data_IF_221591913321
#
_entry.id   IF_221591913321
#
_cell.length_a   1.000
_cell.length_b   1.000
_cell.length_c   1.000
_cell.angle_alpha   90.00
_cell.angle_beta   90.00
_cell.angle_gamma   90.00
#
_symmetry.space_group_name_H-M   'P 1'
#
loop_
_entity.id
_entity.type
_entity.pdbx_description
1 polymer ?
#
# COMPACT_ATOMS: atom_id res chain seq x y z
N UNK A 1 14.13 13.11 17.56
CA UNK A 1 14.61 11.63 16.77
C UNK A 1 13.61 11.55 16.00
N UNK A 2 13.93 11.26 14.51
CA UNK A 2 13.28 10.72 13.35
C UNK A 2 13.56 8.63 13.58
N UNK A 3 11.63 8.38 13.60
CA UNK A 3 11.93 6.97 13.03
C UNK A 3 10.89 6.52 12.03
N UNK A 4 11.01 5.47 10.99
CA UNK A 4 10.87 4.86 10.53
C UNK A 4 10.08 3.68 10.67
N UNK A 5 8.75 3.75 10.61
CA UNK A 5 7.78 2.13 10.79
C UNK A 5 7.59 1.10 9.12
N UNK A 6 7.88 0.12 9.22
CA UNK A 6 7.17 -0.69 8.12
C UNK A 6 5.89 -1.32 8.93
N UNK A 7 5.02 -1.49 7.97
CA UNK A 7 3.36 -1.80 8.27
C UNK A 7 2.77 -2.79 7.33
N UNK A 8 1.95 -3.15 7.47
CA UNK A 8 0.84 -3.74 7.12
C UNK A 8 -0.80 -3.61 7.58
N UNK A 9 -2.00 -3.46 6.83
CA UNK A 9 -3.23 -3.13 6.64
C UNK A 9 -4.18 -3.56 6.03
N UNK A 10 -5.20 -4.14 6.36
CA UNK A 10 -6.08 -4.63 5.33
C UNK A 10 -6.92 -3.53 5.36
N UNK A 11 -7.56 -3.18 4.17
CA UNK A 11 -8.23 -1.43 4.12
C UNK A 11 -9.69 -1.73 4.20
N UNK A 12 -10.49 -3.26 4.32
CA UNK A 12 -12.09 -3.29 4.81
C UNK A 12 -12.16 -2.95 6.35
N UNK A 13 -13.29 -2.00 5.91
CA UNK A 13 -13.30 -0.80 7.24
C UNK A 13 -12.50 0.24 7.62
N UNK A 14 -11.73 0.46 7.25
CA UNK A 14 -10.80 1.82 6.89
C UNK A 14 -10.75 2.95 5.39
N UNK A 15 -11.00 3.90 5.98
CA UNK A 15 -11.32 4.96 4.43
C UNK A 15 -9.40 5.84 3.99
N UNK A 16 -9.15 4.68 3.63
CA UNK A 16 -7.45 4.91 3.40
C UNK A 16 -6.75 5.37 4.25
N UNK A 17 -5.33 5.38 3.94
CA UNK A 17 -4.22 6.15 4.53
C UNK A 17 -4.62 7.21 5.26
N UNK A 18 -5.05 8.45 4.17
CA UNK A 18 -4.75 9.94 4.94
C UNK A 18 -6.35 10.33 5.70
N UNK A 19 -5.84 11.01 7.34
CA UNK A 19 -6.56 11.34 8.33
C UNK A 19 -7.59 12.43 7.06
N UNK A 20 -8.93 11.84 7.80
CA UNK A 20 -10.49 13.09 6.99
C UNK A 20 -11.03 13.03 8.24
N UNK A 21 -12.04 14.35 8.06
CA UNK A 21 -13.14 14.25 9.56
C UNK A 21 -13.99 12.99 9.27
N UNK A 22 -14.35 12.82 10.59
CA UNK A 22 -15.53 11.60 10.66
C UNK A 22 -15.18 10.49 9.56
N UNK A 23 -13.86 9.86 9.57
CA UNK A 23 -13.67 8.67 9.12
C UNK A 23 -12.67 7.80 9.94
N UNK A 24 -12.62 6.40 9.83
CA UNK A 24 -11.67 5.53 10.39
C UNK A 24 -10.07 5.64 9.26
N UNK A 25 -9.36 5.93 9.94
CA UNK A 25 -7.92 6.02 8.47
C UNK A 25 -7.15 5.18 9.12
N UNK A 26 -5.72 4.54 8.59
CA UNK A 26 -4.68 4.06 9.00
C UNK A 26 -3.79 5.07 9.67
N UNK A 27 -3.80 6.23 8.82
CA UNK A 27 -3.13 7.61 9.55
C UNK A 27 -3.21 7.75 10.99
N UNK A 28 -4.56 7.64 10.78
CA UNK A 28 -5.35 8.30 12.27
C UNK A 28 -5.45 6.91 13.36
N UNK A 29 -5.19 6.20 13.24
CA UNK A 29 -4.97 4.57 13.94
C UNK A 29 -3.97 5.27 14.74
N UNK A 30 -3.11 5.28 13.51
CA UNK A 30 -1.54 5.06 13.68
C UNK A 30 -0.84 5.94 14.93
N UNK A 31 -1.48 7.49 14.31
CA UNK A 31 -1.15 8.61 15.26
C UNK A 31 -1.04 8.88 16.91
N UNK A 32 -2.83 7.92 16.76
CA UNK A 32 -3.71 7.77 18.19
C UNK A 32 -2.70 7.08 18.70
N UNK A 33 -2.33 5.59 18.46
CA UNK A 33 -1.69 4.37 18.92
C UNK A 33 -0.40 5.32 19.13
N UNK A 34 0.71 5.95 18.86
CA UNK A 34 1.87 6.40 19.04
C UNK A 34 1.74 7.12 20.29
N UNK A 35 0.78 8.16 19.49
CA UNK A 35 0.33 9.53 21.01
C UNK A 35 -0.01 8.64 22.45
N UNK A 36 -0.27 7.61 22.35
CA UNK A 36 -0.21 6.51 23.92
C UNK A 36 0.98 6.40 24.30
N UNK A 37 1.90 5.74 23.57
CA UNK A 37 3.10 5.06 23.47
C UNK A 37 3.80 6.27 23.86
N UNK A 38 3.94 7.48 23.63
CA UNK A 38 5.07 8.55 24.01
C UNK A 38 4.37 9.76 24.54
N UNK A 39 2.95 9.38 25.07
CA UNK A 39 2.58 10.68 25.93
C UNK A 39 2.03 11.80 25.37
N UNK A 40 2.55 11.76 24.30
CA UNK A 40 2.46 13.24 23.61
C UNK A 40 2.15 13.37 21.90
N UNK A 41 1.26 13.91 21.31
CA UNK A 41 0.78 13.77 19.69
C UNK A 41 1.77 13.56 18.85
N UNK A 42 1.30 12.16 18.11
CA UNK A 42 2.85 12.06 17.23
C UNK A 42 1.85 11.68 15.72
N UNK A 43 2.56 12.76 14.82
CA UNK A 43 1.72 12.61 13.19
C UNK A 43 2.97 11.86 12.45
N UNK A 44 2.32 11.12 11.86
CA UNK A 44 2.52 10.19 10.27
C UNK A 44 2.73 10.67 9.19
N UNK A 45 3.94 10.42 8.79
CA UNK A 45 4.00 10.96 6.89
C UNK A 45 4.22 9.70 6.66
N UNK A 46 3.27 9.40 5.19
CA UNK A 46 3.46 7.76 4.94
C UNK A 46 3.95 8.04 3.28
N UNK A 47 4.49 7.23 3.19
CA UNK A 47 5.35 6.84 1.43
C UNK A 47 3.79 6.88 0.58
N UNK A 48 2.82 7.14 0.64
CA UNK A 48 1.78 7.45 -0.41
C UNK A 48 0.32 7.38 0.37
N UNK A 49 -0.95 8.25 -0.36
CA UNK A 49 -2.16 7.71 0.15
C UNK A 49 -2.42 6.66 -0.57
N UNK A 50 -3.61 5.98 0.37
CA UNK A 50 -4.23 4.84 -0.48
C UNK A 50 -5.80 5.36 -0.28
N UNK A 51 -6.42 4.96 -1.39
CA UNK A 51 -8.04 4.89 -1.11
C UNK A 51 -8.72 4.12 -0.08
N UNK A 52 -10.13 4.48 0.26
CA UNK A 52 -10.56 3.27 0.84
C UNK A 52 -10.47 2.01 0.49
N UNK A 53 -10.55 1.03 1.13
CA UNK A 53 -10.61 -0.06 0.67
C UNK A 53 -9.49 -1.01 0.23
N UNK A 54 -8.06 -0.08 -0.04
CA UNK A 54 -6.67 -0.97 -0.36
C UNK A 54 -5.94 -1.37 0.76
N UNK A 55 -5.35 -2.50 0.55
CA UNK A 55 -4.85 -3.43 1.71
C UNK A 55 -2.99 -2.65 1.32
N UNK A 56 -2.26 -3.15 2.17
CA UNK A 56 -0.91 -2.87 2.17
C UNK A 56 -0.16 -3.52 3.05
N UNK A 57 0.72 -4.28 2.08
CA UNK A 57 1.77 -5.41 2.85
C UNK A 57 3.19 -5.46 3.37
N UNK A 58 3.61 -4.05 2.84
CA UNK A 58 4.99 -3.22 3.16
C UNK A 58 4.82 -1.66 3.11
N UNK A 59 3.96 -1.42 4.03
CA UNK A 59 3.89 0.09 3.68
C UNK A 59 4.71 0.76 4.98
N UNK A 60 5.46 1.73 3.97
CA UNK A 60 6.74 2.89 5.00
C UNK A 60 6.00 4.08 5.43
N UNK A 61 6.04 4.70 6.46
CA UNK A 61 5.79 5.80 7.04
C UNK A 61 7.19 6.13 8.18
N UNK A 62 7.36 7.54 8.06
CA UNK A 62 8.24 8.15 9.01
C UNK A 62 6.98 8.95 10.65
N UNK A 63 7.88 9.47 11.25
CA UNK A 63 7.19 10.36 12.13
C UNK A 63 8.78 10.66 12.88
N UNK A 64 8.60 11.90 13.77
CA UNK A 64 9.27 12.30 15.19
C UNK A 64 9.22 12.57 15.91
N UNK A 65 9.94 12.53 16.69
CA UNK A 65 9.61 12.47 18.21
C UNK A 65 10.89 13.68 18.85
N UNK A 66 10.43 14.17 20.28
CA UNK A 66 11.05 15.21 20.59
C UNK A 66 12.16 14.71 21.40
N UNK A 67 11.85 13.20 21.84
CA UNK A 67 12.53 12.56 22.80
C UNK A 67 13.04 10.78 22.32
N UNK A 68 13.67 10.49 22.27
CA UNK A 68 14.44 9.12 21.97
C UNK A 68 13.84 7.94 22.16
N UNK A 69 13.12 7.08 21.70
CA UNK A 69 12.57 5.54 22.16
C UNK A 69 13.22 4.96 23.50
N UNK A 70 12.62 5.18 25.00
CA UNK A 70 13.31 4.46 25.89
C UNK A 70 13.22 2.91 26.00
N UNK A 71 12.05 2.24 24.54
CA UNK A 71 11.48 1.26 24.44
C UNK A 71 12.69 0.38 23.53
N UNK A 72 13.54 -0.88 24.09
CA UNK A 72 13.58 -1.83 23.35
C UNK A 72 12.74 -2.17 22.27
N UNK A 73 12.94 -2.27 20.72
CA UNK A 73 12.71 -3.20 19.55
C UNK A 73 11.54 -3.81 19.85
N UNK A 74 11.22 -4.34 20.51
CA UNK A 74 10.49 -5.80 20.73
C UNK A 74 9.36 -5.21 21.50
N UNK A 75 9.93 -4.41 22.28
CA UNK A 75 8.81 -4.00 23.03
C UNK A 75 7.80 -2.75 22.76
N UNK A 76 8.88 -2.14 21.89
CA UNK A 76 7.51 -1.08 21.03
C UNK A 76 6.95 -1.72 20.15
N UNK A 77 7.50 -2.99 19.43
CA UNK A 77 6.55 -3.86 18.51
C UNK A 77 5.34 -4.31 18.87
N UNK A 78 5.54 -4.94 20.61
CA UNK A 78 4.69 -5.50 21.28
C UNK A 78 3.44 -4.65 22.05
N UNK A 79 3.87 -3.54 22.31
CA UNK A 79 2.98 -2.72 22.60
C UNK A 79 1.82 -1.87 21.67
N UNK A 80 2.83 -1.60 20.75
CA UNK A 80 2.13 -0.91 19.49
C UNK A 80 1.31 -1.54 18.98
N UNK A 81 1.25 -2.90 18.45
CA UNK A 81 0.49 -4.37 17.88
C UNK A 81 -0.95 -4.15 18.95
N UNK A 82 -0.49 -3.76 20.03
CA UNK A 82 -1.36 -4.56 21.11
C UNK A 82 -2.82 -3.28 21.55
N UNK A 83 -1.72 -1.97 20.81
CA UNK A 83 -3.02 -0.63 21.17
C UNK A 83 -3.43 -0.46 19.79
N UNK A 84 -3.01 -0.95 18.75
CA UNK A 84 -3.59 -0.46 17.40
C UNK A 84 -4.64 -1.38 16.96
N UNK A 85 -5.32 -1.07 16.04
CA UNK A 85 -6.53 -1.67 15.21
C UNK A 85 -5.80 -3.30 14.69
N UNK A 86 -6.58 -4.19 14.96
CA UNK A 86 -6.29 -5.45 14.59
C UNK A 86 -6.17 -5.78 12.91
N UNK A 87 -6.59 -4.68 12.13
CA UNK A 87 -6.85 -4.67 10.61
C UNK A 87 -5.10 -3.92 10.53
N UNK A 88 -4.38 -3.33 11.04
CA UNK A 88 -3.12 -2.41 11.25
C UNK A 88 -2.00 -3.32 11.90
N UNK A 89 -0.80 -4.08 11.37
CA UNK A 89 -0.05 -4.56 12.29
C UNK A 89 1.52 -3.57 11.94
N UNK A 90 1.98 -3.42 12.62
CA UNK A 90 3.13 -2.59 12.85
C UNK A 90 4.30 -3.85 12.95
N UNK A 91 5.65 -4.08 11.66
CA UNK A 91 6.52 -4.86 11.44
C UNK A 91 8.09 -4.64 11.91
N UNK A 92 8.16 -3.39 12.31
CA UNK A 92 9.44 -3.00 12.16
C UNK A 92 9.59 -1.35 12.53
N UNK A 93 10.47 -0.84 13.34
CA UNK A 93 10.94 0.55 13.54
C UNK A 93 12.25 0.69 13.46
N UNK A 94 12.79 1.34 13.14
CA UNK A 94 14.29 1.68 12.43
C UNK A 94 14.79 3.04 12.49
N UNK A 95 15.48 3.85 12.74
CA UNK A 95 15.80 5.21 12.91
C UNK A 95 16.56 6.08 11.36
N UNK A 96 15.61 7.09 11.45
CA UNK A 96 16.04 7.80 9.57
C UNK A 96 17.54 8.16 9.99
N UNK A 97 17.85 7.86 8.45
CA UNK A 97 19.44 7.63 8.56
C UNK A 97 20.66 6.51 8.57
N UNK A 98 19.95 5.18 8.85
CA UNK A 98 20.43 4.66 9.20
C UNK A 98 20.28 3.50 8.21
N UNK A 99 21.28 2.62 7.41
CA UNK A 99 20.54 1.86 6.58
C UNK A 99 19.62 0.50 7.10
N UNK A 100 18.27 0.46 6.24
CA UNK A 100 18.49 0.69 4.71
C UNK A 100 17.92 1.90 4.54
N UNK A 101 17.37 2.68 5.53
CA UNK A 101 16.75 4.34 5.28
C UNK A 101 17.78 5.53 5.50
N UNK A 102 19.03 5.50 4.76
CA UNK A 102 20.15 6.22 4.94
C UNK A 102 19.77 7.54 4.00
N UNK A 103 19.88 8.51 4.19
CA UNK A 103 19.65 9.48 3.69
C UNK A 103 20.86 9.85 2.40
N UNK A 104 19.96 10.26 0.91
CA UNK A 104 21.37 10.18 0.09
C UNK A 104 22.44 11.53 -0.02
N UNK A 105 22.26 12.42 1.05
CA UNK A 105 23.32 13.03 1.88
C UNK A 105 22.79 14.21 1.25
N UNK A 106 21.47 14.79 0.37
CA UNK A 106 20.99 15.96 0.00
C UNK A 106 19.64 16.19 1.03
N UNK A 107 18.83 15.32 1.29
CA UNK A 107 18.02 15.64 1.48
C UNK A 107 17.78 14.83 3.43
N UNK A 108 17.15 15.03 4.14
CA UNK A 108 16.71 14.05 5.45
C UNK A 108 15.49 12.99 4.63
N UNK A 109 15.73 12.11 5.35
CA UNK A 109 14.59 11.02 4.84
C UNK A 109 12.84 11.47 4.94
N UNK A 110 12.59 10.97 4.01
CA UNK A 110 10.71 11.42 4.41
C UNK A 110 10.12 10.09 3.34
N UNK A 111 9.46 9.97 3.84
CA UNK A 111 8.74 8.57 3.67
C UNK A 111 8.16 8.70 2.10
N UNK A 112 7.19 9.76 1.95
CA UNK A 112 6.53 10.21 0.53
C UNK A 112 7.52 10.54 -0.41
N UNK A 113 8.77 11.33 -0.01
CA UNK A 113 9.60 11.69 -0.93
C UNK A 113 10.95 10.49 -1.53
N UNK A 114 11.40 10.10 -0.47
CA UNK A 114 12.62 9.16 -0.69
C UNK A 114 12.21 7.69 -1.11
N UNK A 115 10.84 7.41 -1.47
CA UNK A 115 10.20 6.07 -1.94
C UNK A 115 10.72 6.16 -3.42
N UNK A 116 11.06 5.45 -4.29
CA UNK A 116 12.05 5.36 -5.26
C UNK A 116 10.07 5.16 -6.57
N UNK A 117 10.33 3.70 -5.70
CA UNK A 117 9.03 3.55 -6.72
C UNK A 117 7.65 3.22 -5.95
N UNK A 118 6.30 2.58 -6.31
CA UNK A 118 5.24 2.17 -5.41
C UNK A 118 5.06 0.91 -6.07
N UNK A 119 4.68 -0.63 -6.12
CA UNK A 119 4.00 -1.54 -6.74
C UNK A 119 2.53 -1.31 -6.30
N UNK A 120 1.42 -1.97 -6.87
CA UNK A 120 0.18 -2.76 -6.63
C UNK A 120 0.02 -3.44 -7.20
N UNK A 121 -0.73 -4.36 -6.78
CA UNK A 121 -1.37 -5.89 -7.42
C UNK A 121 -2.98 -5.59 -7.29
N UNK A 122 -3.60 -5.51 -8.34
CA UNK A 122 -4.67 -5.83 -8.64
C UNK A 122 -5.54 -7.47 -8.60
N UNK A 123 -5.79 -8.30 -8.20
CA UNK A 123 -6.65 -9.56 -8.12
C UNK A 123 -7.43 -9.36 -8.45
N UNK A 124 -8.22 -10.77 -9.88
CA UNK A 124 -9.39 -10.88 -9.97
C UNK A 124 -9.39 -12.63 -9.88
N UNK A 125 -10.45 -12.42 -9.76
CA UNK A 125 -10.95 -14.34 -10.03
C UNK A 125 -11.99 -14.38 -11.05
N UNK A 126 -12.51 -15.40 -11.42
CA UNK A 126 -13.61 -15.75 -12.33
C UNK A 126 -14.83 -16.30 -11.68
N UNK A 127 -14.23 -17.72 -11.51
CA UNK A 127 -15.18 -18.00 -10.29
C UNK A 127 -16.01 -17.95 -9.19
N UNK A 128 -17.07 -18.00 -8.65
CA UNK A 128 -17.85 -17.76 -6.95
C UNK A 128 -16.63 -18.19 -6.37
N UNK A 129 -15.87 -17.67 -5.21
CA UNK A 129 -15.36 -17.82 -4.35
C UNK A 129 -15.48 -17.33 -2.96
N UNK A 130 -16.12 -17.55 -1.45
CA UNK A 130 -16.05 -16.82 -0.90
C UNK A 130 -15.20 -16.45 0.19
N UNK A 131 -14.16 -17.09 0.12
CA UNK A 131 -12.81 -16.70 0.49
C UNK A 131 -11.65 -15.95 -0.10
N UNK A 132 -12.28 -15.62 -1.91
CA UNK A 132 -11.38 -14.88 -2.06
C UNK A 132 -12.33 -12.99 -2.55
N UNK A 133 -12.95 -13.39 -2.22
CA UNK A 133 -14.27 -12.02 -2.31
C UNK A 133 -13.77 -11.14 -1.70
N UNK A 134 -13.09 -10.36 -0.23
CA UNK A 134 -12.54 -9.72 0.53
C UNK A 134 -11.08 -9.46 -0.03
N UNK A 135 -10.30 -9.73 -1.34
CA UNK A 135 -9.42 -9.70 -1.86
C UNK A 135 -9.10 -9.02 -3.19
N UNK A 136 -10.46 -10.17 -3.92
CA UNK A 136 -10.05 -9.97 -5.53
C UNK A 136 -11.50 -9.49 -5.84
N UNK A 137 -11.39 -9.25 -7.31
CA UNK A 137 -12.48 -8.60 -7.98
C UNK A 137 -12.81 -10.19 -8.67
N UNK A 138 -14.02 -9.74 -8.37
CA UNK A 138 -15.05 -11.19 -9.33
C UNK A 138 -15.27 -11.16 -10.71
N UNK A 139 -14.52 -11.52 -11.45
CA UNK A 139 -15.23 -11.15 -12.60
C UNK A 139 -15.56 -12.30 -13.99
N UNK A 140 -16.53 -12.64 -13.96
CA UNK A 140 -17.20 -13.94 -15.06
C UNK A 140 -17.19 -14.29 -16.05
N UNK A 141 -16.10 -12.65 -17.18
CA UNK A 141 -16.24 -13.29 -18.22
C UNK A 141 -15.16 -13.62 -18.26
N UNK A 142 -14.64 -14.18 -19.64
CA UNK A 142 -13.29 -14.89 -20.01
C UNK A 142 -12.79 -13.49 -20.76
N UNK A 143 -11.70 -14.06 -20.29
CA UNK A 143 -10.23 -13.05 -20.27
C UNK A 143 -9.30 -13.62 -20.87
N UNK A 144 -8.90 -12.42 -22.07
CA UNK A 144 -7.45 -13.04 -22.64
C UNK A 144 -6.53 -12.46 -22.38
N UNK A 145 -5.60 -13.08 -21.23
CA UNK A 145 -4.38 -12.40 -20.55
C UNK A 145 -3.13 -12.13 -21.44
N UNK A 146 -3.48 -13.35 -22.81
CA UNK A 146 -2.08 -12.94 -23.36
C UNK A 146 -2.91 -11.12 -24.16
N UNK A 147 -3.61 -10.94 -24.66
CA UNK A 147 -4.09 -9.42 -25.39
C UNK A 147 -4.22 -8.46 -23.84
N UNK A 148 -4.81 -8.84 -22.99
CA UNK A 148 -4.43 -8.07 -21.50
C UNK A 148 -3.03 -7.88 -21.44
N UNK A 149 -1.93 -8.56 -21.58
CA UNK A 149 -0.54 -8.39 -21.80
C UNK A 149 0.11 -7.24 -22.85
N UNK A 150 -0.40 -7.34 -23.52
CA UNK A 150 0.22 -6.85 -25.00
C UNK A 150 -0.64 -5.24 -25.11
N UNK A 151 -1.67 -5.22 -24.24
CA UNK A 151 -2.32 -3.74 -23.95
C UNK A 151 -1.05 -3.29 -22.12
N UNK A 152 -1.26 -3.82 -21.66
CA UNK A 152 0.10 -3.72 -20.25
C UNK A 152 1.05 -3.29 -20.72
N UNK A 153 1.98 -3.96 -21.73
CA UNK A 153 3.02 -3.32 -22.32
C UNK A 153 3.03 -2.03 -22.84
N UNK A 154 1.94 -1.39 -23.77
CA UNK A 154 1.70 0.21 -23.70
C UNK A 154 1.92 1.19 -22.79
N UNK A 155 1.61 0.76 -21.35
CA UNK A 155 1.84 1.68 -20.50
C UNK A 155 3.42 1.92 -20.07
N UNK A 156 4.37 0.96 -20.44
CA UNK A 156 5.61 1.20 -19.92
C UNK A 156 6.28 2.22 -20.32
N UNK A 157 7.06 2.86 -19.82
CA UNK A 157 7.73 4.31 -20.09
C UNK A 157 7.19 5.42 -19.03
N UNK A 158 7.74 6.30 -19.54
CA UNK A 158 7.21 8.17 -19.54
C UNK A 158 5.79 7.95 -20.40
N UNK A 159 4.76 8.71 -19.89
CA UNK A 159 3.44 8.90 -20.16
C UNK A 159 3.16 9.70 -19.64
N UNK A 160 1.78 10.41 -20.25
CA UNK A 160 1.17 11.40 -19.48
C UNK A 160 -0.10 10.30 -19.12
N UNK A 161 -0.58 10.23 -17.86
CA UNK A 161 -1.73 9.30 -17.26
C UNK A 161 -3.11 10.45 -16.98
N UNK A 162 -2.87 11.33 -17.22
CA UNK A 162 -4.27 12.25 -17.12
C UNK A 162 -5.70 11.67 -17.64
N UNK A 163 -5.97 10.63 -18.29
CA UNK A 163 -7.25 9.96 -18.51
C UNK A 163 -7.17 8.58 -17.67
N UNK A 164 -6.27 8.41 -16.60
CA UNK A 164 -6.77 7.60 -15.83
C UNK A 164 -6.98 7.97 -14.62
N UNK A 165 -6.75 9.51 -14.17
CA UNK A 165 -6.93 10.49 -13.38
C UNK A 165 -8.24 10.59 -12.77
N UNK A 166 -8.88 10.14 -11.57
CA UNK A 166 -9.68 10.84 -11.17
C UNK A 166 -9.81 12.14 -10.62
N UNK A 167 -10.68 12.92 -11.28
CA UNK A 167 -10.74 14.62 -11.12
C UNK A 167 -10.39 14.62 -9.23
N UNK A 168 -9.51 15.91 -8.96
CA UNK A 168 -9.85 16.58 -7.53
C UNK A 168 -8.33 16.00 -7.10
N UNK A 169 -7.50 15.35 -7.62
CA UNK A 169 -6.17 15.14 -7.35
C UNK A 169 -5.53 16.79 -6.60
N UNK A 170 -4.23 16.53 -6.06
CA UNK A 170 -3.37 17.51 -5.92
C UNK A 170 -2.17 17.38 -6.57
N UNK A 171 -1.71 16.63 -7.86
CA UNK A 171 -0.98 16.30 -8.40
C UNK A 171 -0.13 17.76 -9.18
N UNK A 172 0.85 18.22 -8.98
CA UNK A 172 1.04 19.00 -10.24
C UNK A 172 1.42 18.91 -11.45
N UNK A 173 1.48 17.26 -11.47
CA UNK A 173 1.81 16.64 -13.68
C UNK A 173 1.06 15.40 -13.69
N UNK A 174 0.83 15.20 -14.27
CA UNK A 174 0.09 13.87 -14.75
C UNK A 174 0.92 12.79 -15.51
N UNK A 175 1.98 13.18 -15.38
CA UNK A 175 3.51 12.39 -15.66
C UNK A 175 3.66 11.46 -14.97
N UNK A 176 3.54 9.79 -15.67
CA UNK A 176 4.12 8.97 -14.81
C UNK A 176 4.63 8.10 -15.30
N UNK A 177 6.16 7.16 -14.68
CA UNK A 177 7.07 6.52 -15.42
C UNK A 177 6.83 5.18 -14.90
N UNK A 178 5.96 4.18 -15.44
CA UNK A 178 5.59 2.98 -15.21
C UNK A 178 6.71 1.95 -16.04
N UNK A 179 7.32 1.38 -14.92
CA UNK A 179 8.54 0.15 -14.86
C UNK A 179 8.57 -1.08 -15.14
N UNK A 180 7.08 -1.82 -14.82
CA UNK A 180 6.63 -3.39 -14.93
C UNK A 180 5.12 -2.96 -14.91
N UNK A 181 4.38 -3.94 -15.95
CA UNK A 181 2.94 -3.81 -15.85
C UNK A 181 2.84 -5.23 -16.48
N UNK A 182 1.81 -6.24 -15.25
CA UNK A 182 1.79 -7.55 -16.26
C UNK A 182 0.79 -8.50 -15.59
N UNK A 183 0.22 -8.62 -16.37
CA UNK A 183 -0.75 -9.75 -16.13
C UNK A 183 -0.69 -11.51 -16.00
N UNK A 184 -0.74 -12.17 -14.37
CA UNK A 184 -0.01 -13.57 -14.41
C UNK A 184 -1.24 -14.29 -14.11
N UNK A 185 -1.57 -15.31 -13.93
CA UNK A 185 -1.95 -16.45 -13.13
C UNK A 185 -1.60 -16.36 -12.03
N UNK A 186 -1.92 -16.58 -10.87
CA UNK A 186 -1.54 -17.32 -9.48
C UNK A 186 -2.59 -18.21 -8.58
N UNK A 187 -2.08 -18.98 -7.58
CA UNK A 187 -2.75 -20.06 -6.71
C UNK A 187 -2.74 -19.07 -5.19
N UNK A 188 -4.20 -19.23 -5.28
CA UNK A 188 -4.66 -18.10 -3.54
C UNK A 188 -4.08 -19.45 -2.67
N UNK A 189 -3.17 -18.71 -1.63
CA UNK A 189 -2.98 -20.11 -0.19
C UNK A 189 -4.07 -20.69 0.51
N UNK A 190 -5.40 -20.57 0.28
CA UNK A 190 -6.70 -20.91 0.86
C UNK A 190 -6.82 -22.46 -0.47
N UNK A 191 -6.74 -22.27 -1.65
CA UNK A 191 -6.48 -23.30 -2.32
C UNK A 191 -6.26 -24.43 -1.98
N UNK A 192 -4.85 -24.08 -1.89
CA UNK A 192 -3.95 -25.44 -1.25
C UNK A 192 -4.09 -26.20 0.01
N UNK A 193 -4.37 -24.39 0.77
CA UNK A 193 -4.52 -25.14 2.37
C UNK A 193 -6.15 -25.63 3.06
N UNK A 194 -6.95 -25.20 2.24
CA UNK A 194 -8.44 -26.41 2.34
C UNK A 194 -8.38 -27.17 1.29
N UNK A 195 -7.86 -27.34 0.36
CA UNK A 195 -8.21 -28.68 -1.16
C UNK A 195 -8.88 -28.42 -1.80
N UNK A 196 -8.98 -27.08 -1.92
CA UNK A 196 -9.76 -26.47 -3.10
C UNK A 196 -9.02 -26.89 -4.66
N UNK A 197 -9.91 -26.80 -5.77
CA UNK A 197 -9.00 -27.38 -6.92
C UNK A 197 -8.62 -25.99 -7.53
N UNK A 198 -7.46 -25.71 -8.04
CA UNK A 198 -6.90 -24.67 -8.84
C UNK A 198 -7.07 -24.80 -10.24
N UNK A 199 -7.82 -24.20 -10.68
CA UNK A 199 -8.39 -24.34 -11.50
C UNK A 199 -8.30 -23.16 -12.84
N UNK A 200 -7.20 -22.70 -12.62
CA UNK A 200 -6.45 -21.04 -12.76
C UNK A 200 -7.47 -20.36 -13.15
N UNK A 201 -8.87 -20.18 -12.36
CA UNK A 201 -9.68 -18.85 -12.11
C UNK A 201 -9.29 -17.35 -11.55
N UNK A 202 -7.61 -17.39 -11.20
CA UNK A 202 -7.10 -16.58 -10.16
C UNK A 202 -5.94 -15.77 -11.36
N UNK A 203 -6.15 -14.56 -11.41
CA UNK A 203 -5.56 -13.32 -11.71
C UNK A 203 -5.32 -12.39 -11.28
N UNK A 204 -3.60 -11.62 -11.15
CA UNK A 204 -3.64 -11.01 -10.84
C UNK A 204 -2.37 -9.63 -11.73
N UNK A 205 -2.99 -8.77 -11.67
CA UNK A 205 -2.25 -7.36 -12.66
C UNK A 205 -1.05 -6.90 -11.26
N UNK A 206 -0.10 -6.89 -11.83
CA UNK A 206 1.21 -6.27 -11.19
C UNK A 206 1.40 -5.25 -11.72
N UNK A 207 1.54 -3.67 -11.05
CA UNK A 207 2.07 -2.67 -11.78
C UNK A 207 2.87 -2.16 -11.01
N UNK A 208 4.39 -1.70 -11.25
CA UNK A 208 5.17 -1.15 -10.73
C UNK A 208 5.76 0.60 -11.34
N UNK A 209 5.41 1.69 -10.50
CA UNK A 209 5.86 3.11 -11.30
C UNK A 209 6.45 3.99 -10.23
N UNK A 210 7.06 5.11 -10.68
CA UNK A 210 7.91 5.75 -9.79
C UNK A 210 6.42 6.68 -8.93
N UNK A 211 5.23 6.81 -9.57
CA UNK A 211 4.19 7.33 -8.51
C UNK A 211 2.96 7.18 -9.35
N UNK A 212 1.58 6.50 -8.74
CA UNK A 212 0.83 6.79 -9.25
C UNK A 212 -0.89 7.91 -9.01
N UNK A 213 -1.74 8.49 -10.08
CA UNK A 213 -2.54 9.43 -9.30
C UNK A 213 -3.83 8.65 -8.83
N UNK A 214 -4.53 9.49 -8.35
CA UNK A 214 -5.55 8.99 -7.99
C UNK A 214 -6.49 7.89 -8.83
N UNK A 215 -7.05 7.11 -8.08
CA UNK A 215 -7.55 5.76 -9.17
C UNK A 215 -7.40 5.29 -10.48
N UNK A 216 -5.53 5.57 -10.37
CA UNK A 216 -5.37 5.62 -11.57
C UNK A 216 -4.96 3.57 -11.80
N UNK A 217 -4.90 3.06 -11.29
CA UNK A 217 -4.75 1.49 -11.33
C UNK A 217 -5.95 0.63 -11.26
N UNK A 218 -7.30 1.52 -10.85
CA UNK A 218 -8.57 0.61 -10.71
C UNK A 218 -8.92 1.43 -12.51
N UNK A 219 -8.38 2.50 -13.23
CA UNK A 219 -8.77 3.13 -14.22
C UNK A 219 -8.67 2.07 -15.63
N UNK A 220 -6.83 1.63 -14.76
CA UNK A 220 -6.50 0.94 -15.98
C UNK A 220 -6.41 -0.40 -16.12
N UNK A 221 -7.20 -1.37 -15.13
CA UNK A 221 -7.50 -2.12 -15.23
C UNK A 221 -9.24 -2.38 -15.34
N UNK A 222 -10.40 -0.95 -15.43
CA UNK A 222 -11.22 -1.60 -15.80
C UNK A 222 -11.85 -1.00 -16.87
#
# INVERSE_FOLDING_TARGET
MHYILTLSYRGAGLSGWQIQNNAVTVQGELDRALGILFGTPVQTTGAGRTDAGVNATNYVCDFETPEPLHLTKQDFLYKINAIIRKEIVVHDIAEAGVEPFSDDGEYPFNSRFSAKSRKYRYFIHSAKDPFAESFSWRCPWPLDVERMNEAAALLLGEHDFSCFEKTGGNNSTSICTVVSARWTHYSPSHTSLLGFPDDGNYLVFTIEANRFLRNMVRAIVG
#
